data_IF_356737133234
#
_entry.id   IF_356737133234
#
_cell.length_a   1.000
_cell.length_b   1.000
_cell.length_c   1.000
_cell.angle_alpha   90.00
_cell.angle_beta   90.00
_cell.angle_gamma   90.00
#
_symmetry.space_group_name_H-M   'P 1'
#
loop_
_entity.id
_entity.type
_entity.pdbx_description
1 polymer ?
#
# COMPACT_ATOMS: atom_id res chain seq x y z
N UNK A 1 -17.34 -10.18 -8.86
CA UNK A 1 -16.27 -9.89 -8.92
C UNK A 1 -16.76 -8.20 -8.70
N UNK A 2 -16.48 -7.64 -7.38
CA UNK A 2 -16.24 -5.98 -7.01
C UNK A 2 -14.74 -5.38 -6.74
N UNK A 3 -14.03 -5.24 -7.85
CA UNK A 3 -12.71 -4.62 -7.78
C UNK A 3 -12.96 -3.17 -7.13
N UNK A 4 -12.49 -2.77 -6.45
CA UNK A 4 -12.75 -1.38 -5.86
C UNK A 4 -11.78 -0.51 -6.29
N UNK A 5 -11.62 -0.20 -7.93
CA UNK A 5 -10.86 1.57 -8.03
C UNK A 5 -11.12 2.64 -7.26
N UNK A 6 -9.84 2.69 -6.80
CA UNK A 6 -10.24 4.06 -5.71
C UNK A 6 -9.99 4.96 -6.53
N UNK A 7 -10.49 6.51 -6.66
CA UNK A 7 -10.44 7.68 -6.97
C UNK A 7 -8.58 8.19 -6.95
N UNK A 8 -8.19 8.44 -7.34
CA UNK A 8 -6.47 9.60 -7.17
C UNK A 8 -6.76 10.25 -6.02
N UNK A 9 -7.95 11.07 -5.23
CA UNK A 9 -7.73 11.63 -4.42
C UNK A 9 -7.70 11.14 -2.99
N UNK A 10 -7.96 9.55 -2.70
CA UNK A 10 -7.80 8.45 -1.50
C UNK A 10 -6.26 8.89 -1.58
N UNK A 11 -5.41 9.11 -2.67
CA UNK A 11 -4.20 9.38 -2.07
C UNK A 11 -3.62 10.30 -0.94
N UNK A 12 -3.90 11.13 -1.08
CA UNK A 12 -3.92 12.78 -0.05
C UNK A 12 -4.09 12.40 0.79
N UNK A 13 -4.87 11.65 1.23
CA UNK A 13 -4.70 11.65 2.93
C UNK A 13 -3.79 10.47 4.23
N UNK A 14 -3.18 9.86 3.44
CA UNK A 14 -2.40 9.06 3.76
C UNK A 14 -0.94 9.20 3.61
N UNK A 15 -0.63 10.64 2.56
CA UNK A 15 0.72 10.75 1.88
C UNK A 15 1.52 11.98 3.13
N UNK A 16 2.34 11.46 3.72
CA UNK A 16 3.30 12.19 4.76
C UNK A 16 3.88 13.28 3.92
N UNK A 17 4.14 13.31 2.74
CA UNK A 17 4.87 14.05 1.96
C UNK A 17 4.03 14.99 0.72
N UNK A 18 4.36 16.00 1.34
CA UNK A 18 3.69 17.23 0.48
C UNK A 18 4.20 17.37 -1.17
N UNK A 19 5.87 17.18 -1.28
CA UNK A 19 6.31 17.13 -2.85
C UNK A 19 5.83 16.02 -3.46
N UNK A 20 4.66 14.74 -2.76
CA UNK A 20 4.24 13.53 -3.97
C UNK A 20 3.09 14.21 -4.73
N UNK A 21 2.53 15.91 -4.12
CA UNK A 21 1.39 16.54 -5.00
C UNK A 21 1.35 17.66 -5.85
N UNK A 22 3.30 17.51 -6.17
CA UNK A 22 2.98 18.31 -7.12
C UNK A 22 2.66 18.08 -8.58
N UNK A 23 2.43 18.70 -9.52
CA UNK A 23 1.86 17.95 -10.85
C UNK A 23 2.80 17.72 -11.62
N UNK A 24 4.27 18.03 -11.71
CA UNK A 24 5.43 17.66 -12.19
C UNK A 24 5.77 15.99 -11.56
N UNK A 25 5.07 15.33 -10.77
CA UNK A 25 5.41 14.19 -10.32
C UNK A 25 4.85 12.88 -11.46
N UNK A 26 5.25 11.98 -11.37
CA UNK A 26 4.72 10.46 -12.28
C UNK A 26 3.21 10.15 -11.41
N UNK A 27 2.30 10.17 -11.89
CA UNK A 27 1.01 9.88 -11.53
C UNK A 27 0.68 8.26 -12.11
N UNK A 28 0.13 7.10 -10.83
CA UNK A 28 0.12 6.29 -10.82
C UNK A 28 -1.19 5.93 -12.14
N UNK A 29 -1.17 5.04 -13.21
CA UNK A 29 -2.19 5.14 -13.96
C UNK A 29 -3.44 4.46 -13.50
N UNK A 30 -2.84 3.82 -12.61
CA UNK A 30 -4.34 3.11 -11.53
C UNK A 30 -4.12 2.93 -10.26
N UNK A 31 -4.98 3.02 -9.37
CA UNK A 31 -4.58 2.41 -7.61
C UNK A 31 -5.22 1.17 -7.81
N UNK A 32 -4.70 0.15 -6.71
CA UNK A 32 -5.30 -1.43 -6.73
C UNK A 32 -5.62 -1.43 -5.37
N UNK A 33 -7.04 -1.15 -4.71
CA UNK A 33 -6.90 -1.95 -3.13
C UNK A 33 -7.07 -3.53 -2.55
N UNK A 34 -6.47 -3.82 -2.51
CA UNK A 34 -6.71 -5.61 -2.47
C UNK A 34 -7.68 -5.68 -0.86
N UNK A 35 -8.58 -6.19 -1.23
CA UNK A 35 -9.73 -6.83 0.27
C UNK A 35 -9.06 -8.25 0.65
N UNK A 36 -7.87 -8.86 -0.58
CA UNK A 36 -7.62 -10.47 0.11
C UNK A 36 -6.25 -10.31 -0.29
N UNK A 37 -5.48 -11.56 0.16
CA UNK A 37 -4.27 -11.97 -0.45
C UNK A 37 -4.34 -12.69 -1.77
N UNK A 38 -5.54 -13.17 -2.19
CA UNK A 38 -5.56 -13.27 -3.07
C UNK A 38 -5.26 -12.59 -4.96
N UNK A 39 -5.74 -11.23 -4.25
CA UNK A 39 -6.37 -10.10 -4.93
C UNK A 39 -4.73 -9.39 -4.92
N UNK A 40 -3.93 -9.77 -3.73
CA UNK A 40 -2.71 -9.32 -4.53
C UNK A 40 -1.54 -10.24 -5.39
N UNK A 41 -2.32 -11.33 -5.27
CA UNK A 41 -1.57 -12.71 -6.28
C UNK A 41 -1.79 -12.43 -7.61
N UNK A 42 -3.77 -11.96 -8.12
CA UNK A 42 -3.89 -11.58 -8.92
C UNK A 42 -2.89 -10.19 -9.80
N UNK A 43 -2.47 -9.19 -8.82
CA UNK A 43 -2.55 -8.04 -9.28
C UNK A 43 -0.84 -8.16 -10.00
N UNK A 44 -0.14 -9.01 -8.80
CA UNK A 44 1.20 -9.25 -9.30
C UNK A 44 1.79 -10.08 -10.44
N UNK A 45 0.46 -11.09 -11.08
CA UNK A 45 0.18 -11.54 -12.09
C UNK A 45 0.03 -11.09 -13.00
N UNK A 46 -1.37 -10.19 -13.22
CA UNK A 46 -1.31 -9.46 -14.42
C UNK A 46 -0.61 -8.37 -14.65
N UNK A 47 0.15 -7.30 -13.86
CA UNK A 47 1.21 -6.61 -13.90
C UNK A 47 2.32 -7.32 -14.60
N UNK A 48 2.82 -8.39 -14.60
CA UNK A 48 3.85 -9.05 -14.91
C UNK A 48 3.40 -9.25 -16.35
N UNK A 49 2.40 -10.29 -16.68
CA UNK A 49 1.93 -10.12 -18.17
C UNK A 49 2.01 -9.40 -18.95
N UNK A 50 1.04 -7.46 -18.17
CA UNK A 50 0.52 -6.27 -18.80
C UNK A 50 2.28 -5.81 -19.05
N UNK A 51 3.30 -6.32 -18.44
CA UNK A 51 4.80 -5.84 -18.53
C UNK A 51 4.24 -4.21 -17.77
N UNK A 52 3.86 -3.55 -17.16
CA UNK A 52 3.38 -2.94 -16.20
C UNK A 52 4.22 -2.80 -14.91
N UNK A 53 4.90 -1.70 -14.46
CA UNK A 53 6.00 -1.73 -13.09
C UNK A 53 4.94 -1.79 -11.96
N UNK A 54 4.76 -2.35 -10.87
CA UNK A 54 4.23 -2.51 -9.61
C UNK A 54 5.04 -1.40 -9.10
N UNK A 55 4.52 -1.08 -8.14
CA UNK A 55 4.80 -0.02 -6.83
C UNK A 55 3.63 -0.52 -5.57
N UNK A 56 3.83 -1.12 -4.58
CA UNK A 56 3.36 -1.61 -3.45
C UNK A 56 3.27 -0.07 -2.01
N UNK A 57 2.09 0.17 -1.84
CA UNK A 57 2.09 0.89 -0.66
C UNK A 57 1.45 0.29 0.25
N UNK A 58 2.32 0.04 1.78
CA UNK A 58 1.52 0.35 3.05
C UNK A 58 1.00 1.38 3.77
N UNK A 59 1.42 1.48 4.47
CA UNK A 59 1.28 2.70 5.13
C UNK A 59 1.74 4.07 5.24
N UNK A 60 2.08 4.58 4.19
CA UNK A 60 2.57 6.25 3.51
C UNK A 60 3.91 6.10 4.00
N UNK A 61 4.62 6.02 4.49
CA UNK A 61 5.90 6.32 5.63
C UNK A 61 6.84 5.81 5.08
N UNK A 62 7.20 5.34 3.88
CA UNK A 62 8.21 5.67 2.28
C UNK A 62 8.98 6.95 2.55
N UNK A 63 10.68 7.08 3.01
CA UNK A 63 11.04 8.48 3.70
C UNK A 63 11.41 9.07 2.35
N UNK A 64 11.45 8.63 1.25
CA UNK A 64 11.41 8.93 0.11
C UNK A 64 10.52 8.85 -1.31
N UNK A 65 9.58 8.61 -0.53
CA UNK A 65 8.27 8.74 -1.49
C UNK A 65 7.89 7.70 -2.90
N UNK A 66 9.31 6.80 -2.68
CA UNK A 66 9.58 5.42 -3.70
C UNK A 66 8.14 4.85 -3.65
N UNK A 67 7.48 4.47 -2.83
CA UNK A 67 6.68 3.40 -2.78
C UNK A 67 5.25 4.44 -3.58
N UNK A 68 5.48 5.65 -3.95
CA UNK A 68 4.60 6.63 -5.10
C UNK A 68 4.99 7.07 -5.95
N UNK A 69 6.43 7.84 -5.78
CA UNK A 69 7.27 7.92 -7.21
C UNK A 69 8.32 7.42 -7.35
N UNK A 70 8.20 7.29 -8.75
CA UNK A 70 9.48 7.57 -9.02
C UNK A 70 10.63 8.45 -9.34
N UNK A 71 11.27 8.31 -8.69
CA UNK A 71 13.13 8.70 -8.42
C UNK A 71 13.43 8.47 -9.91
N UNK A 72 12.97 8.89 -11.33
CA UNK A 72 13.70 8.69 -11.91
C UNK A 72 12.94 10.33 -13.23
N UNK A 73 13.77 11.22 -12.86
CA UNK A 73 13.52 12.08 -13.00
C UNK A 73 13.52 12.31 -15.23
N UNK A 74 12.82 13.05 -15.98
CA UNK A 74 12.88 12.74 -17.23
C UNK A 74 12.46 11.69 -18.53
N UNK A 75 10.88 11.98 -18.63
CA UNK A 75 10.69 11.63 -20.23
C UNK A 75 10.49 10.29 -20.00
N UNK A 76 11.03 9.23 -19.04
CA UNK A 76 10.84 7.81 -19.38
C UNK A 76 10.67 6.92 -18.16
N UNK A 77 10.05 7.60 -17.24
CA UNK A 77 9.22 6.73 -16.21
C UNK A 77 7.99 6.08 -16.83
N UNK A 78 8.67 4.43 -16.52
CA UNK A 78 7.73 3.26 -16.88
C UNK A 78 5.96 3.54 -16.59
N UNK A 79 4.86 3.45 -17.07
CA UNK A 79 3.39 3.39 -16.65
C UNK A 79 3.64 2.54 -15.31
N UNK A 80 3.18 3.32 -14.27
CA UNK A 80 2.95 2.29 -13.42
C UNK A 80 1.51 1.85 -12.71
N UNK A 81 1.33 0.84 -11.64
CA UNK A 81 -0.07 0.46 -11.00
C UNK A 81 0.60 0.72 -9.34
N UNK A 82 -0.10 1.72 -8.80
CA UNK A 82 0.12 1.35 -7.29
C UNK A 82 -0.48 0.05 -6.46
N UNK A 83 -0.35 -0.30 -5.62
CA UNK A 83 -1.25 -1.82 -4.86
C UNK A 83 -0.76 -1.35 -3.76
N UNK A 84 -2.27 -0.75 -3.19
CA UNK A 84 -2.43 -0.39 -1.72
C UNK A 84 -3.01 -1.31 -0.67
N UNK A 85 -2.42 -1.51 -0.02
CA UNK A 85 -2.23 -2.49 1.07
C UNK A 85 -3.35 -2.20 2.46
N UNK A 86 -3.57 -0.74 2.24
CA UNK A 86 -3.93 -0.54 3.56
C UNK A 86 -5.36 -0.84 3.90
N UNK A 87 -6.01 -1.69 2.96
CA UNK A 87 -7.26 -2.50 3.47
C UNK A 87 -6.91 -4.06 4.00
N UNK A 88 -5.86 -4.69 4.55
CA UNK A 88 -5.27 -5.83 5.01
C UNK A 88 -4.23 -5.20 5.82
N UNK A 89 -4.80 -4.78 7.28
CA UNK A 89 -4.72 -4.46 8.56
C UNK A 89 -5.34 -4.71 9.97
N UNK A 90 -5.17 -6.49 9.28
CA UNK A 90 -5.86 -7.22 10.43
C UNK A 90 -4.62 -7.30 11.92
N UNK A 91 -4.79 -7.78 12.37
CA UNK A 91 -3.81 -7.96 13.76
C UNK A 91 -4.45 -9.20 14.57
N UNK A 92 -3.78 -10.24 14.78
CA UNK A 92 -4.29 -11.29 15.25
C UNK A 92 -3.30 -11.85 16.51
N UNK A 93 -3.33 -11.70 17.78
CA UNK A 93 -2.93 -12.21 18.65
C UNK A 93 -2.58 -13.52 19.26
N UNK A 94 -1.78 -14.09 19.55
CA UNK A 94 -1.40 -15.46 20.30
C UNK A 94 -0.98 -15.19 21.73
N UNK A 95 -2.08 -14.93 22.77
CA UNK A 95 -1.19 -15.02 23.98
C UNK A 95 -0.68 -16.41 24.43
N UNK A 96 -1.10 -17.52 24.08
CA UNK A 96 -0.34 -18.88 24.72
C UNK A 96 1.16 -19.03 23.68
N UNK A 97 1.19 -18.80 22.57
CA UNK A 97 2.64 -18.43 22.81
C UNK A 97 3.43 -16.93 22.47
N UNK A 98 2.74 -15.90 22.49
CA UNK A 98 3.27 -14.54 23.02
C UNK A 98 3.76 -14.08 21.64
N UNK A 99 2.76 -14.51 20.71
CA UNK A 99 3.19 -13.75 19.82
C UNK A 99 1.82 -13.24 18.93
N UNK A 100 2.45 -12.32 17.78
CA UNK A 100 1.25 -11.47 16.77
C UNK A 100 1.54 -11.41 15.24
N UNK A 101 0.42 -12.04 14.87
CA UNK A 101 0.19 -11.84 13.41
C UNK A 101 -0.16 -10.51 12.88
N UNK A 102 0.68 -9.73 12.33
CA UNK A 102 0.23 -8.25 11.58
C UNK A 102 -0.17 -8.64 10.03
N UNK A 103 -0.61 -8.01 9.49
CA UNK A 103 -1.03 -7.59 8.02
C UNK A 103 -0.26 -6.60 7.75
N UNK A 104 0.14 -6.84 6.47
CA UNK A 104 1.39 -5.69 5.63
C UNK A 104 0.86 -3.84 6.05
N UNK A 105 -0.68 -3.77 5.72
CA UNK A 105 -1.19 -2.77 5.89
C UNK A 105 -1.53 -2.09 7.21
N UNK A 106 -1.00 -2.53 8.30
CA UNK A 106 -1.60 -2.17 9.77
C UNK A 106 -0.51 -1.45 9.99
N UNK A 107 -0.68 -0.15 11.22
CA UNK A 107 -0.12 0.90 11.32
C UNK A 107 0.41 0.63 12.68
N UNK A 108 1.83 1.05 13.14
CA UNK A 108 2.25 1.65 14.06
C UNK A 108 1.39 0.81 15.42
N UNK A 109 0.55 1.88 15.36
CA UNK A 109 -0.65 2.67 16.50
C UNK A 109 -1.58 0.88 16.82
N UNK A 110 -1.93 0.78 15.85
CA UNK A 110 -2.58 -0.72 15.65
C UNK A 110 -1.41 -1.85 16.16
N UNK A 111 -0.70 -1.71 15.60
CA UNK A 111 0.18 -2.66 16.03
C UNK A 111 0.23 -2.34 17.27
N UNK A 112 0.82 -1.72 18.20
CA UNK A 112 1.03 -1.82 19.78
C UNK A 112 -0.19 -1.77 20.72
N UNK A 113 -1.04 -1.00 20.19
CA UNK A 113 -2.63 -1.11 21.17
C UNK A 113 -3.31 -1.83 21.12
N UNK A 114 -3.18 -3.40 19.67
CA UNK A 114 -4.20 -4.47 20.21
C UNK A 114 -3.90 -5.64 20.67
N UNK A 115 -1.99 -5.80 20.75
CA UNK A 115 -1.32 -6.53 21.53
C UNK A 115 -1.89 -6.30 22.83
N UNK A 116 -1.43 -4.72 23.16
CA UNK A 116 -1.70 -4.16 24.54
C UNK A 116 -3.31 -4.48 25.30
N UNK A 117 -4.42 -4.53 24.47
CA UNK A 117 -5.48 -4.55 24.82
C UNK A 117 -5.40 -6.18 24.93
N UNK A 118 -5.20 -6.86 24.77
CA UNK A 118 -5.19 -8.53 24.23
C UNK A 118 -4.80 -8.98 25.65
N UNK A 119 -4.08 -8.44 26.74
CA UNK A 119 -3.16 -8.85 27.48
C UNK A 119 -3.75 -8.83 28.86
N UNK A 120 -4.49 -6.82 28.64
CA UNK A 120 -5.19 -6.29 29.96
C UNK A 120 -6.12 -6.61 30.11
#
# INVERSE_FOLDING_TARGET
>A
MQQQIAPLNLIILTLTKVICLLPSMPKPILIFIPSSEHHVQAAVICSKELGIHLRVRSGGHDYEGLSYTSELEFESTPLFILLDLGKLRSVSVDVAENSSWVEAGATLGETYYLPWRALS
#
